data_IF_435085031869
#
_entry.id   IF_435085031869
#
_cell.length_a   1.000
_cell.length_b   1.000
_cell.length_c   1.000
_cell.angle_alpha   90.00
_cell.angle_beta   90.00
_cell.angle_gamma   90.00
#
_symmetry.space_group_name_H-M   'P 1'
#
loop_
_entity.id
_entity.type
_entity.pdbx_description
1 polymer ?
#
# COMPACT_ATOMS: atom_id res chain seq x y z
N UNK A 1 14.28 -16.45 -32.01
CA UNK A 1 13.15 -16.00 -32.39
C UNK A 1 12.42 -16.68 -32.20
N UNK A 2 11.30 -16.22 -31.05
CA UNK A 2 10.21 -17.20 -30.76
C UNK A 2 8.99 -17.51 -31.66
N UNK A 3 8.60 -18.24 -31.85
CA UNK A 3 7.33 -18.09 -32.94
C UNK A 3 6.02 -18.57 -31.46
N UNK A 4 5.28 -17.17 -31.27
CA UNK A 4 4.48 -17.13 -30.08
C UNK A 4 2.79 -17.83 -31.22
N UNK A 5 2.55 -18.58 -29.97
CA UNK A 5 1.64 -19.77 -30.51
C UNK A 5 0.22 -18.46 -30.76
N UNK A 6 -0.65 -18.43 -31.53
CA UNK A 6 -1.42 -17.79 -31.00
C UNK A 6 -2.65 -18.58 -29.89
N UNK A 7 -3.06 -17.37 -29.18
CA UNK A 7 -3.42 -17.53 -27.75
C UNK A 7 -5.01 -18.56 -28.01
N UNK A 8 -4.85 -19.72 -27.41
CA UNK A 8 -6.32 -20.20 -27.30
C UNK A 8 -6.84 -20.60 -25.56
N UNK A 9 -7.74 -20.54 -25.39
CA UNK A 9 -8.61 -20.68 -24.39
C UNK A 9 -7.97 -22.07 -23.57
N UNK A 10 -7.79 -23.50 -24.77
CA UNK A 10 -7.79 -24.52 -24.00
C UNK A 10 -5.87 -24.52 -24.08
N UNK A 11 -4.97 -23.92 -24.85
CA UNK A 11 -3.23 -24.02 -24.70
C UNK A 11 -3.53 -23.19 -22.97
N UNK A 12 -4.09 -21.93 -22.64
CA UNK A 12 -4.06 -21.49 -21.99
C UNK A 12 -4.41 -22.27 -20.58
N UNK A 13 -5.67 -22.85 -20.38
CA UNK A 13 -6.07 -23.89 -19.56
C UNK A 13 -5.04 -24.81 -18.78
N UNK A 14 -4.22 -25.58 -20.31
CA UNK A 14 -3.17 -26.76 -20.24
C UNK A 14 -1.98 -26.56 -19.65
N UNK A 15 -1.65 -25.06 -20.06
CA UNK A 15 -0.32 -24.16 -19.14
C UNK A 15 -0.42 -24.05 -17.75
N UNK A 16 -1.88 -23.17 -17.49
CA UNK A 16 -2.18 -23.29 -16.29
C UNK A 16 -2.29 -24.69 -15.21
N UNK A 17 -3.00 -25.41 -15.38
CA UNK A 17 -2.92 -26.98 -14.94
C UNK A 17 -1.39 -27.26 -14.68
N UNK A 18 -0.70 -26.88 -15.35
CA UNK A 18 0.65 -27.16 -15.63
C UNK A 18 1.60 -26.55 -14.39
N UNK A 19 1.07 -25.38 -14.56
CA UNK A 19 1.62 -24.12 -13.98
C UNK A 19 1.68 -24.12 -12.04
N UNK A 20 0.31 -24.19 -11.72
CA UNK A 20 -0.52 -24.34 -10.46
C UNK A 20 0.51 -25.37 -9.42
N UNK A 21 0.82 -26.63 -10.09
CA UNK A 21 0.77 -27.10 -8.89
C UNK A 21 3.03 -26.92 -9.01
N UNK A 22 3.26 -26.33 -9.59
CA UNK A 22 4.79 -25.82 -9.75
C UNK A 22 5.27 -24.23 -8.79
N UNK A 23 4.21 -24.09 -8.90
CA UNK A 23 4.63 -23.06 -8.24
C UNK A 23 4.31 -22.61 -6.56
N UNK A 24 3.99 -23.44 -6.13
CA UNK A 24 4.20 -23.90 -4.67
C UNK A 24 5.42 -23.33 -4.52
N UNK A 25 6.74 -23.74 -4.45
CA UNK A 25 7.96 -23.34 -4.40
C UNK A 25 8.13 -22.21 -4.21
N UNK A 26 7.39 -21.20 -5.00
CA UNK A 26 7.70 -19.83 -5.51
C UNK A 26 6.79 -18.98 -3.99
N UNK A 27 5.65 -19.51 -4.15
CA UNK A 27 4.31 -19.20 -2.56
C UNK A 27 5.21 -19.77 -1.36
N UNK A 28 6.00 -20.61 -1.42
CA UNK A 28 6.61 -21.14 -0.17
C UNK A 28 7.75 -20.04 0.13
N UNK A 29 8.02 -19.62 -0.63
CA UNK A 29 9.59 -18.76 -0.58
C UNK A 29 8.91 -17.12 -0.15
N UNK A 30 7.66 -16.65 -0.79
CA UNK A 30 7.18 -15.67 -0.45
C UNK A 30 7.00 -15.54 1.16
N UNK A 31 5.78 -16.45 1.20
CA UNK A 31 5.08 -16.85 2.62
C UNK A 31 6.33 -17.04 3.83
N UNK A 32 7.63 -17.71 3.59
CA UNK A 32 8.64 -17.39 4.41
C UNK A 32 9.17 -16.09 4.38
N UNK A 33 9.12 -15.20 3.16
CA UNK A 33 9.90 -13.73 3.57
C UNK A 33 8.88 -12.96 4.42
N UNK A 34 7.54 -13.59 4.24
CA UNK A 34 6.44 -12.86 5.09
C UNK A 34 6.53 -13.34 6.45
N UNK A 35 6.70 -14.43 6.91
CA UNK A 35 6.47 -15.20 8.20
C UNK A 35 8.01 -14.16 8.67
N UNK A 36 9.04 -14.32 8.09
CA UNK A 36 10.36 -13.82 8.82
C UNK A 36 10.04 -12.24 8.99
N UNK A 37 9.51 -11.84 8.10
CA UNK A 37 9.35 -9.91 7.85
C UNK A 37 8.28 -9.70 9.25
N UNK A 38 7.26 -10.44 9.07
CA UNK A 38 6.27 -9.93 10.20
C UNK A 38 6.47 -10.86 11.18
N UNK A 39 7.48 -11.33 11.47
CA UNK A 39 8.00 -11.76 12.78
C UNK A 39 7.06 -12.86 13.74
N UNK A 40 6.14 -13.50 12.42
CA UNK A 40 5.28 -14.50 13.04
C UNK A 40 5.99 -15.66 13.62
N UNK A 41 6.87 -16.33 13.23
CA UNK A 41 7.81 -17.25 13.80
C UNK A 41 8.23 -17.25 15.03
N UNK A 42 8.59 -15.80 15.89
CA UNK A 42 9.32 -15.73 17.15
C UNK A 42 10.55 -14.88 16.52
N UNK A 43 10.55 -14.04 17.56
CA UNK A 43 12.14 -13.41 17.63
C UNK A 43 13.03 -13.65 17.50
N UNK A 44 14.07 -15.19 17.79
CA UNK A 44 14.71 -15.82 17.61
C UNK A 44 15.13 -16.05 16.95
N UNK A 45 13.97 -16.55 15.67
CA UNK A 45 14.19 -16.81 14.24
C UNK A 45 14.65 -15.77 13.53
N UNK A 46 13.80 -14.66 13.82
CA UNK A 46 13.78 -13.32 12.93
C UNK A 46 15.03 -12.68 13.39
N UNK A 47 15.58 -12.84 14.28
CA UNK A 47 16.73 -12.30 15.03
C UNK A 47 17.75 -12.97 14.50
N UNK A 48 17.93 -14.30 13.73
CA UNK A 48 18.97 -14.83 13.32
C UNK A 48 19.19 -14.75 12.09
N UNK A 49 17.99 -14.35 10.93
CA UNK A 49 18.10 -13.94 9.97
C UNK A 49 18.74 -12.38 9.69
N UNK A 50 17.95 -11.44 10.80
CA UNK A 50 18.76 -10.24 10.47
C UNK A 50 20.20 -10.51 10.70
N UNK A 51 20.62 -10.96 11.47
CA UNK A 51 21.91 -10.54 12.22
C UNK A 51 23.07 -11.67 10.62
N UNK A 52 22.25 -12.90 10.49
CA UNK A 52 23.04 -13.12 9.27
C UNK A 52 22.91 -12.25 8.40
N UNK A 53 21.74 -11.46 7.60
CA UNK A 53 21.63 -10.36 6.67
C UNK A 53 22.69 -9.46 6.88
N UNK A 54 22.84 -8.62 8.47
CA UNK A 54 23.71 -7.92 8.82
C UNK A 54 25.53 -8.40 8.87
N UNK A 55 25.58 -9.60 8.84
CA UNK A 55 26.86 -10.01 8.77
C UNK A 55 27.55 -9.69 7.08
N UNK A 56 26.48 -10.73 6.27
CA UNK A 56 26.25 -10.43 5.17
C UNK A 56 26.63 -8.69 4.33
N UNK A 57 26.13 -8.24 5.14
CA UNK A 57 26.16 -6.47 4.45
C UNK A 57 27.66 -6.04 4.98
N UNK A 58 28.08 -6.36 6.06
CA UNK A 58 29.55 -5.92 6.79
C UNK A 58 30.42 -7.02 5.79
N UNK A 59 30.46 -7.55 5.31
CA UNK A 59 31.35 -8.33 4.72
C UNK A 59 30.80 -9.01 3.20
N UNK A 60 30.68 -8.24 2.55
CA UNK A 60 29.79 -8.27 0.85
C UNK A 60 30.59 -9.36 0.09
N UNK A 61 31.96 -9.03 0.46
CA UNK A 61 32.56 -10.16 -0.15
C UNK A 61 32.51 -11.82 -0.43
N UNK A 62 31.45 -12.07 0.86
CA UNK A 62 30.63 -13.70 1.16
C UNK A 62 29.74 -13.56 0.29
N UNK A 63 29.17 -12.92 -0.18
CA UNK A 63 28.31 -12.85 -1.55
C UNK A 63 28.34 -13.94 -2.52
N UNK A 64 29.86 -13.66 -3.03
CA UNK A 64 30.31 -14.49 -3.85
C UNK A 64 30.44 -16.50 -3.82
N UNK A 65 30.48 -16.52 -2.05
CA UNK A 65 30.58 -17.85 -1.71
C UNK A 65 29.64 -18.36 -1.49
N UNK A 66 28.25 -17.34 -1.79
CA UNK A 66 26.78 -18.29 -1.41
C UNK A 66 25.94 -18.87 -2.35
N UNK A 67 26.57 -18.62 -3.55
CA UNK A 67 26.36 -19.69 -4.90
C UNK A 67 26.72 -21.04 -4.05
N UNK A 68 27.84 -21.14 -3.94
CA UNK A 68 28.63 -22.11 -3.88
C UNK A 68 28.40 -23.28 -2.59
N UNK A 69 27.94 -22.45 -1.70
CA UNK A 69 27.25 -22.61 -0.37
C UNK A 69 26.03 -22.95 -0.34
N UNK A 70 25.25 -22.43 -1.51
CA UNK A 70 23.63 -23.16 -1.74
C UNK A 70 23.81 -24.55 -2.38
N UNK A 71 24.49 -24.60 -3.31
CA UNK A 71 24.96 -25.87 -4.12
C UNK A 71 25.52 -26.95 -3.07
N UNK A 72 26.23 -26.75 -2.48
CA UNK A 72 26.69 -27.19 -1.58
C UNK A 72 25.11 -28.40 -0.49
N UNK A 73 24.94 -27.22 0.38
CA UNK A 73 23.29 -27.56 0.67
C UNK A 73 22.23 -28.74 0.32
N UNK A 74 22.36 -27.95 -1.16
CA UNK A 74 21.93 -29.04 -2.14
C UNK A 74 22.48 -30.23 -2.55
N UNK A 75 23.72 -30.71 -2.84
CA UNK A 75 24.49 -31.54 -2.95
C UNK A 75 24.92 -32.70 -1.51
N UNK A 76 24.94 -32.13 -0.46
CA UNK A 76 25.71 -32.77 0.74
C UNK A 76 24.19 -33.52 0.61
N UNK A 77 23.58 -33.33 1.17
CA UNK A 77 22.27 -34.27 1.53
C UNK A 77 21.63 -35.00 0.37
N UNK A 78 21.70 -34.80 -0.61
CA UNK A 78 21.07 -36.12 -2.00
C UNK A 78 22.63 -36.84 -1.88
N UNK A 79 23.86 -36.61 -1.57
CA UNK A 79 24.78 -37.86 -1.65
C UNK A 79 24.96 -38.51 -0.15
N UNK A 80 24.22 -38.01 1.34
CA UNK A 80 24.61 -39.00 1.68
C UNK A 80 23.08 -39.66 1.94
N UNK A 81 21.99 -39.09 1.26
CA UNK A 81 20.87 -39.85 0.55
C UNK A 81 21.07 -41.09 -0.07
N UNK A 82 22.04 -41.03 -1.05
CA UNK A 82 22.43 -41.68 -1.81
C UNK A 82 23.32 -43.11 -1.24
N UNK A 83 23.76 -42.76 -0.26
CA UNK A 83 25.30 -43.29 -0.03
C UNK A 83 24.43 -43.62 0.78
N UNK A 84 23.35 -43.80 1.64
CA UNK A 84 22.64 -44.66 2.53
C UNK A 84 21.64 -45.49 1.82
N UNK A 85 21.13 -45.04 0.91
CA UNK A 85 20.62 -45.90 -0.40
C UNK A 85 21.92 -47.46 -0.77
N UNK A 86 22.53 -46.66 -1.50
CA UNK A 86 23.71 -48.02 -1.18
C UNK A 86 23.88 -48.97 -0.13
N UNK A 87 23.81 -48.70 1.04
CA UNK A 87 24.27 -49.33 2.12
C UNK A 87 23.06 -49.69 2.35
N UNK A 88 21.69 -50.12 1.93
CA UNK A 88 20.17 -50.51 2.50
C UNK A 88 19.46 -51.05 1.03
N UNK A 89 20.00 -51.92 0.63
CA UNK A 89 19.69 -52.87 -0.70
C UNK A 89 17.68 -52.47 -0.52
N UNK A 90 17.13 -51.94 -0.06
CA UNK A 90 15.51 -51.90 0.25
C UNK A 90 15.11 -50.54 0.22
N UNK A 91 15.54 -49.29 -0.10
CA UNK A 91 15.18 -47.94 -0.18
C UNK A 91 14.78 -47.70 -1.54
N UNK A 92 13.46 -47.14 -1.60
CA UNK A 92 13.08 -46.43 -3.01
C UNK A 92 13.64 -45.49 -3.32
N UNK A 93 14.10 -45.53 -4.30
CA UNK A 93 14.83 -43.97 -5.36
C UNK A 93 13.94 -42.90 -4.80
N UNK A 94 14.99 -41.53 -4.85
CA UNK A 94 14.53 -40.12 -4.01
C UNK A 94 13.43 -39.62 -4.69
N UNK A 95 12.36 -40.02 -3.87
CA UNK A 95 11.00 -39.26 -4.07
C UNK A 95 10.85 -38.02 -4.60
N UNK A 96 10.99 -37.52 -5.87
CA UNK A 96 11.09 -36.20 -6.06
C UNK A 96 9.38 -35.50 -5.85
N UNK A 97 9.57 -34.87 -5.02
CA UNK A 97 8.58 -33.87 -4.02
C UNK A 97 7.54 -34.36 -4.67
N UNK A 98 6.38 -35.02 -3.79
CA UNK A 98 5.05 -35.19 -4.87
C UNK A 98 4.06 -33.91 -4.93
N UNK A 99 3.80 -33.60 -6.68
CA UNK A 99 3.38 -32.31 -6.61
C UNK A 99 1.98 -32.74 -6.41
N UNK A 100 1.50 -31.48 -6.01
CA UNK A 100 -0.11 -31.35 -5.40
C UNK A 100 -1.15 -31.64 -6.82
N UNK A 101 -1.87 -32.94 -6.18
CA UNK A 101 -2.67 -33.04 -7.22
C UNK A 101 -3.95 -32.34 -6.82
N UNK A 102 -4.66 -32.04 -8.32
CA UNK A 102 -5.55 -31.11 -8.85
C UNK A 102 -7.33 -31.69 -7.84
N UNK A 103 -7.34 -30.42 -7.06
CA UNK A 103 -8.43 -30.16 -6.29
C UNK A 103 -7.73 -30.58 -4.56
N UNK A 104 -6.35 -30.72 -4.27
CA UNK A 104 -5.66 -30.90 -3.18
C UNK A 104 -5.92 -29.54 -2.48
N UNK A 105 -5.94 -29.63 -0.85
CA UNK A 105 -5.96 -28.44 -0.54
C UNK A 105 -4.85 -27.70 -0.63
N UNK A 106 -3.47 -28.07 -1.18
CA UNK A 106 -2.54 -26.98 -1.66
C UNK A 106 -2.40 -26.78 -2.49
N UNK A 107 -3.43 -27.48 -4.16
CA UNK A 107 -3.28 -26.64 -5.04
C UNK A 107 -4.51 -26.00 -5.47
N UNK A 108 -5.55 -25.76 -4.49
CA UNK A 108 -6.82 -24.33 -3.52
C UNK A 108 -5.83 -23.48 -3.45
N UNK A 109 -4.33 -23.52 -2.28
CA UNK A 109 -4.05 -22.77 -1.87
C UNK A 109 -3.09 -21.91 -3.03
N UNK A 110 -2.47 -22.77 -3.64
CA UNK A 110 -1.32 -22.15 -4.84
C UNK A 110 -2.15 -21.11 -5.39
N UNK A 111 -3.79 -21.91 -6.18
CA UNK A 111 -4.59 -20.92 -6.60
C UNK A 111 -5.09 -19.58 -6.29
N UNK A 112 -5.14 -19.63 -4.60
CA UNK A 112 -5.56 -18.46 -3.64
C UNK A 112 -4.06 -17.51 -4.04
N UNK A 113 -3.13 -18.00 -3.90
CA UNK A 113 -1.73 -17.03 -3.92
C UNK A 113 -1.80 -16.71 -5.53
N UNK A 114 -1.70 -17.51 -6.35
CA UNK A 114 -2.08 -16.57 -7.49
C UNK A 114 -2.79 -15.67 -7.73
N UNK A 115 -4.10 -15.59 -6.96
CA UNK A 115 -4.87 -14.51 -7.41
C UNK A 115 -4.75 -13.36 -6.45
N UNK A 116 -4.21 -13.52 -5.68
CA UNK A 116 -3.47 -12.38 -4.55
C UNK A 116 -2.13 -11.76 -5.50
N UNK A 117 -1.56 -12.78 -5.98
CA UNK A 117 -0.64 -11.76 -6.70
C UNK A 117 -0.74 -10.90 -8.13
N UNK A 118 -1.92 -11.61 -8.90
CA UNK A 118 -2.74 -11.06 -9.65
C UNK A 118 -3.45 -9.12 -9.65
N UNK A 119 -3.72 -9.61 -8.50
CA UNK A 119 -4.43 -8.34 -7.53
C UNK A 119 -2.92 -7.45 -7.69
N UNK A 120 -2.39 -7.31 -7.02
CA UNK A 120 -0.72 -7.21 -6.68
C UNK A 120 -0.10 -6.41 -7.69
N UNK A 121 0.05 -7.31 -9.28
CA UNK A 121 0.32 -7.23 -9.85
C UNK A 121 -0.40 -5.72 -10.78
N UNK A 122 -1.42 -5.86 -10.41
CA UNK A 122 -2.28 -4.69 -11.46
C UNK A 122 -2.21 -3.56 -10.56
N UNK A 123 -2.23 -3.50 -9.27
CA UNK A 123 -2.49 -2.09 -8.39
C UNK A 123 -0.59 -1.62 -8.73
N UNK A 124 0.70 -2.40 -8.43
CA UNK A 124 1.94 -1.77 -9.16
C UNK A 124 1.94 -1.43 -10.56
N UNK A 125 1.27 -2.12 -11.30
CA UNK A 125 1.28 -1.39 -12.65
C UNK A 125 0.18 -0.04 -12.92
N UNK A 126 -0.90 0.33 -12.08
CA UNK A 126 -1.45 1.08 -11.98
C UNK A 126 -0.78 2.34 -11.16
N UNK A 127 -0.22 2.02 -10.56
CA UNK A 127 0.59 2.66 -9.32
C UNK A 127 2.19 3.83 -10.42
N UNK A 128 2.86 2.31 -11.44
CA UNK A 128 3.84 2.57 -12.13
C UNK A 128 3.80 3.39 -13.85
N UNK A 129 2.28 3.76 -13.93
CA UNK A 129 1.45 3.95 -15.21
C UNK A 129 1.56 5.39 -15.38
N UNK A 130 1.54 6.01 -14.45
CA UNK A 130 1.66 7.82 -14.22
C UNK A 130 3.00 8.09 -14.34
N UNK A 131 4.02 7.91 -13.73
CA UNK A 131 5.54 7.58 -13.56
C UNK A 131 6.18 7.54 -15.40
N UNK A 132 5.17 6.74 -15.97
CA UNK A 132 5.47 6.41 -17.16
C UNK A 132 5.97 7.56 -18.40
N UNK A 133 5.14 7.65 -18.28
CA UNK A 133 5.29 9.52 -19.51
C UNK A 133 6.68 10.27 -18.84
N UNK A 134 6.89 10.36 -17.78
CA UNK A 134 8.23 10.90 -17.32
C UNK A 134 9.22 10.48 -17.76
N UNK A 135 9.36 9.04 -17.62
CA UNK A 135 10.56 8.96 -18.28
C UNK A 135 10.39 8.54 -19.97
N UNK A 136 9.57 8.44 -20.69
CA UNK A 136 9.43 8.74 -21.52
C UNK A 136 9.39 9.71 -22.60
N UNK A 137 10.07 10.87 -21.97
CA UNK A 137 10.63 11.54 -23.05
C UNK A 137 9.08 12.58 -23.42
N UNK A 138 7.83 12.31 -23.05
CA UNK A 138 6.42 13.02 -23.61
C UNK A 138 5.89 13.81 -22.54
N UNK A 139 6.56 14.38 -21.70
CA UNK A 139 6.04 15.98 -21.41
C UNK A 139 7.13 16.83 -20.94
N UNK A 140 6.54 17.91 -21.14
CA UNK A 140 7.95 19.44 -20.87
C UNK A 140 8.48 19.04 -19.72
N UNK A 141 8.15 18.40 -18.38
CA UNK A 141 8.96 17.93 -17.43
C UNK A 141 10.05 16.96 -17.91
N UNK A 142 10.05 15.79 -18.75
CA UNK A 142 11.09 14.93 -18.69
C UNK A 142 12.49 15.59 -19.28
N UNK A 143 12.64 16.87 -19.74
CA UNK A 143 14.24 16.97 -19.52
C UNK A 143 14.55 17.30 -18.90
N UNK A 144 13.85 18.66 -17.97
CA UNK A 144 14.83 18.84 -16.43
C UNK A 144 14.88 17.64 -15.49
N UNK A 145 13.98 16.48 -15.55
CA UNK A 145 14.34 15.40 -14.61
C UNK A 145 15.70 14.72 -15.24
N UNK A 146 15.73 14.31 -16.87
CA UNK A 146 17.07 13.79 -17.26
C UNK A 146 18.03 14.85 -17.06
N UNK A 147 18.09 15.84 -17.21
CA UNK A 147 19.26 16.92 -16.46
C UNK A 147 19.74 16.62 -15.03
N UNK A 148 18.77 16.64 -13.91
CA UNK A 148 18.72 16.82 -12.98
C UNK A 148 19.52 15.18 -12.38
N UNK A 149 18.61 13.77 -12.81
CA UNK A 149 19.54 12.90 -13.02
C UNK A 149 20.75 13.04 -13.42
N UNK A 150 21.27 13.65 -14.35
CA UNK A 150 22.50 13.70 -14.78
C UNK A 150 23.48 14.06 -13.86
N UNK A 151 22.95 15.36 -13.16
CA UNK A 151 23.92 16.19 -12.40
C UNK A 151 24.03 14.95 -11.43
N UNK A 152 22.51 14.61 -10.62
CA UNK A 152 22.73 13.48 -9.47
C UNK A 152 23.82 12.83 -9.43
N UNK A 153 23.63 11.98 -10.95
CA UNK A 153 24.47 10.94 -11.29
C UNK A 153 26.30 11.73 -11.35
N UNK A 154 26.80 12.39 -11.85
CA UNK A 154 27.83 12.95 -12.03
C UNK A 154 28.39 13.54 -10.72
N UNK A 155 27.45 14.63 -9.80
CA UNK A 155 27.55 14.51 -8.52
C UNK A 155 27.61 13.54 -7.36
N UNK A 156 27.51 11.88 -7.85
CA UNK A 156 27.11 11.01 -6.74
C UNK A 156 28.90 10.31 -7.41
N UNK A 157 29.56 10.05 -8.65
CA UNK A 157 30.77 9.74 -9.09
C UNK A 157 31.81 10.12 -7.68
N UNK A 158 32.08 11.22 -7.56
CA UNK A 158 33.03 11.55 -7.01
C UNK A 158 32.85 11.13 -5.16
N UNK A 159 31.07 11.19 -5.04
CA UNK A 159 30.87 10.53 -3.24
C UNK A 159 30.89 9.52 -3.33
N UNK A 160 31.04 8.76 -4.19
CA UNK A 160 30.77 7.19 -4.08
C UNK A 160 31.37 6.46 -3.16
N UNK A 161 33.08 6.83 -3.36
CA UNK A 161 33.72 6.35 -2.38
C UNK A 161 34.16 6.87 -0.82
N UNK A 162 33.29 7.70 -0.70
CA UNK A 162 32.94 8.42 0.68
C UNK A 162 31.37 7.98 1.36
N UNK A 163 30.74 7.45 0.21
CA UNK A 163 29.56 6.74 1.03
C UNK A 163 29.50 5.70 1.58
N UNK A 164 29.23 5.33 2.89
CA UNK A 164 29.47 3.96 3.54
C UNK A 164 28.46 3.29 2.98
N UNK A 165 28.52 2.47 2.07
CA UNK A 165 27.88 1.94 1.50
C UNK A 165 27.54 0.42 2.37
N UNK A 166 28.14 -0.28 3.06
CA UNK A 166 28.28 -0.86 4.32
C UNK A 166 27.15 -0.84 5.11
N UNK A 167 26.79 0.39 6.29
CA UNK A 167 25.81 0.70 6.86
C UNK A 167 24.81 1.04 5.83
N UNK A 168 24.63 1.44 4.91
CA UNK A 168 23.49 2.02 3.86
C UNK A 168 23.04 0.60 3.82
N UNK A 169 23.49 -0.39 2.94
CA UNK A 169 22.62 -1.68 2.52
C UNK A 169 22.28 -2.35 4.28
N UNK A 170 23.12 -1.80 5.12
CA UNK A 170 22.32 -2.64 6.34
C UNK A 170 21.18 -1.88 7.00
N UNK A 171 21.01 -0.75 6.83
CA UNK A 171 19.77 -0.19 7.20
C UNK A 171 18.49 -0.47 6.49
N UNK A 172 18.84 -0.06 4.63
CA UNK A 172 18.39 -0.75 4.14
C UNK A 172 17.59 -1.79 4.34
N UNK A 173 18.71 -2.90 4.41
CA UNK A 173 17.60 -4.13 4.34
C UNK A 173 16.84 -4.53 6.20
N UNK A 174 17.35 -3.69 7.17
CA UNK A 174 17.27 -4.10 8.42
C UNK A 174 15.79 -3.15 8.50
N UNK A 175 15.60 -2.25 7.99
CA UNK A 175 14.49 -0.69 7.93
C UNK A 175 12.96 -1.59 8.23
N UNK A 176 12.80 -2.20 7.08
CA UNK A 176 11.56 -3.42 6.95
C UNK A 176 11.29 -4.34 8.15
N UNK A 177 12.42 -4.72 8.65
CA UNK A 177 12.14 -5.37 10.26
C UNK A 177 11.70 -4.62 10.92
N UNK A 178 12.21 -3.02 11.49
CA UNK A 178 12.15 -2.19 12.66
C UNK A 178 11.10 -1.90 12.13
N UNK A 179 10.41 -1.25 10.96
CA UNK A 179 9.13 -1.23 10.67
C UNK A 179 7.64 -2.44 11.03
N UNK A 180 8.04 -3.51 11.07
CA UNK A 180 6.94 -4.67 10.93
C UNK A 180 7.23 -5.47 12.60
N UNK A 181 7.86 -4.33 13.52
CA UNK A 181 8.07 -4.79 14.77
C UNK A 181 7.15 -4.83 15.91
N UNK A 182 6.58 -5.89 16.82
CA UNK A 182 5.07 -5.77 17.02
C UNK A 182 5.05 -4.53 17.99
N UNK A 183 6.08 -3.77 18.43
CA UNK A 183 6.47 -2.62 19.31
C UNK A 183 6.25 -1.83 18.37
N UNK A 184 6.86 -1.39 17.27
CA UNK A 184 6.88 -0.18 16.38
C UNK A 184 4.95 -0.15 15.95
N UNK A 185 4.92 -1.63 15.64
CA UNK A 185 3.11 -1.48 15.12
C UNK A 185 2.37 -0.85 16.45
N UNK A 186 2.40 -1.36 17.62
CA UNK A 186 1.69 -0.94 19.32
C UNK A 186 1.96 0.52 18.92
N UNK A 187 3.03 1.25 18.79
CA UNK A 187 3.84 2.56 19.12
C UNK A 187 2.81 3.17 17.41
N UNK A 188 2.76 2.81 16.66
CA UNK A 188 1.71 3.29 15.20
C UNK A 188 0.53 3.40 15.82
N UNK A 189 0.01 2.19 16.60
CA UNK A 189 -1.24 2.36 17.08
C UNK A 189 -1.77 3.39 18.06
N UNK A 190 -0.78 4.10 18.51
CA UNK A 190 -1.40 4.76 19.97
C UNK A 190 -1.87 6.12 19.13
N UNK A 191 -2.92 6.49 20.10
CA UNK A 191 -3.52 7.65 19.88
C UNK A 191 -2.58 9.02 19.08
N UNK A 192 -1.79 8.96 19.45
CA UNK A 192 -1.02 10.54 19.64
C UNK A 192 -0.45 10.14 17.86
N UNK A 193 -0.09 9.23 18.09
CA UNK A 193 0.63 8.36 16.51
C UNK A 193 0.24 8.77 15.44
N UNK A 194 -1.27 8.18 15.59
CA UNK A 194 -2.84 8.07 14.58
C UNK A 194 -2.59 9.27 14.06
N UNK A 195 -3.03 10.17 15.26
CA UNK A 195 -3.44 11.62 15.00
C UNK A 195 -2.04 12.51 13.99
N UNK A 196 -1.02 12.07 14.11
CA UNK A 196 0.28 12.80 13.33
C UNK A 196 0.28 12.09 12.27
N UNK A 197 -0.01 10.94 11.71
CA UNK A 197 -0.47 9.72 10.68
C UNK A 197 -1.23 10.53 9.88
N UNK A 198 -2.62 10.83 10.65
CA UNK A 198 -3.77 11.52 9.79
C UNK A 198 -3.28 12.85 9.52
N UNK A 199 -2.61 13.68 10.64
CA UNK A 199 -2.27 15.05 10.43
C UNK A 199 -1.14 14.89 8.69
N UNK A 200 -0.27 14.10 8.64
CA UNK A 200 0.90 13.59 7.39
C UNK A 200 -0.09 13.59 6.56
N UNK A 201 -1.15 12.24 6.13
CA UNK A 201 -1.76 11.94 5.35
C UNK A 201 -2.49 12.99 4.45
N UNK A 202 -3.12 14.12 5.72
CA UNK A 202 -4.19 14.96 4.68
C UNK A 202 -2.86 15.93 4.31
N UNK A 203 -2.00 16.22 5.09
CA UNK A 203 -0.39 17.37 4.60
C UNK A 203 -0.31 16.72 2.97
N UNK A 204 0.21 15.29 3.50
CA UNK A 204 0.67 15.02 1.81
C UNK A 204 -0.52 14.81 0.56
N UNK A 205 -2.16 14.42 0.72
CA UNK A 205 -2.89 14.90 0.24
C UNK A 205 -3.26 16.12 -0.21
N UNK A 206 -3.18 16.87 0.83
CA UNK A 206 -3.28 18.60 0.36
C UNK A 206 -2.32 18.67 -0.89
N UNK A 207 -0.42 18.64 -0.49
CA UNK A 207 -0.22 18.74 -1.13
C UNK A 207 0.16 18.24 -2.41
N UNK A 208 -0.05 16.76 -2.71
CA UNK A 208 -1.03 16.38 -4.21
C UNK A 208 -1.92 17.15 -5.18
N UNK A 209 -2.43 17.50 -4.15
CA UNK A 209 -3.68 18.35 -5.08
C UNK A 209 -3.49 19.64 -5.07
N UNK A 210 -2.36 19.89 -4.28
CA UNK A 210 -2.00 21.83 -4.72
C UNK A 210 -0.79 21.84 -5.78
N UNK A 211 -0.21 21.05 -6.00
CA UNK A 211 0.70 20.63 -7.04
C UNK A 211 -0.54 20.42 -8.44
N UNK A 212 -1.33 19.67 -8.21
CA UNK A 212 -1.90 19.69 -9.63
C UNK A 212 -3.20 20.58 -9.59
N UNK A 213 -2.75 21.77 -9.04
CA UNK A 213 -3.97 22.90 -9.53
C UNK A 213 -3.62 23.57 -11.00
N UNK A 214 -3.79 23.85 -12.03
CA UNK A 214 -4.34 24.88 -12.95
C UNK A 214 -3.74 26.20 -12.07
N UNK A 215 -3.00 26.90 -13.42
CA UNK A 215 -2.71 28.28 -13.31
C UNK A 215 -4.05 29.55 -12.94
N UNK A 216 -5.07 28.71 -13.25
CA UNK A 216 -6.34 29.54 -13.61
C UNK A 216 -7.10 29.41 -11.98
N UNK A 217 -6.65 28.66 -11.54
CA UNK A 217 -7.09 27.87 -10.22
C UNK A 217 -6.31 28.67 -9.10
N UNK A 218 -4.15 28.82 -8.85
CA UNK A 218 -4.13 29.44 -8.45
C UNK A 218 -4.41 30.63 -8.37
N UNK A 219 -4.77 31.46 -9.47
CA UNK A 219 -5.10 32.88 -9.64
C UNK A 219 -6.60 33.43 -9.17
N UNK A 220 -7.36 32.42 -8.99
CA UNK A 220 -8.71 32.25 -7.94
C UNK A 220 -8.73 32.03 -6.92
N UNK A 221 -7.42 31.38 -6.29
CA UNK A 221 -7.12 31.25 -4.62
C UNK A 221 -6.77 32.70 -4.13
N UNK A 222 -5.48 33.48 -5.14
CA UNK A 222 -4.70 34.32 -4.60
C UNK A 222 -6.12 35.07 -4.49
N UNK A 223 -7.10 35.85 -5.67
CA UNK A 223 -8.73 36.47 -5.44
C UNK A 223 -9.24 36.11 -3.92
N UNK A 224 -8.66 35.38 -3.04
CA UNK A 224 -9.69 35.34 -1.76
C UNK A 224 -10.78 34.47 -1.97
N UNK A 225 -11.27 34.81 -0.79
CA UNK A 225 -12.97 34.10 -0.61
C UNK A 225 -13.98 33.60 -1.69
N UNK A 226 -14.05 35.26 -2.34
CA UNK A 226 -14.95 35.28 -3.60
C UNK A 226 -14.65 34.99 -4.79
N UNK A 227 -13.72 34.22 -4.96
CA UNK A 227 -13.33 33.12 -6.34
C UNK A 227 -12.81 31.86 -6.01
N UNK A 228 -12.33 31.30 -4.56
CA UNK A 228 -12.17 30.40 -3.63
C UNK A 228 -12.84 29.63 -2.09
N UNK A 229 -13.30 28.54 -2.52
CA UNK A 229 -13.49 28.38 -0.98
C UNK A 229 -13.68 26.62 -0.98
N UNK A 230 -14.27 25.92 -0.07
CA UNK A 230 -14.45 24.47 0.35
C UNK A 230 -16.18 24.45 0.54
N UNK A 231 -16.66 23.08 0.04
CA UNK A 231 -17.82 22.32 0.32
C UNK A 231 -17.54 21.29 1.08
N UNK A 232 -18.31 20.97 2.18
CA UNK A 232 -18.36 20.22 3.11
C UNK A 232 -19.12 19.09 2.71
N UNK A 233 -19.54 17.85 2.70
CA UNK A 233 -20.39 16.76 3.04
C UNK A 233 -20.16 15.60 3.79
N UNK A 234 -21.22 15.01 4.47
CA UNK A 234 -21.06 14.00 5.27
C UNK A 234 -21.80 13.31 4.86
N UNK A 235 -20.49 11.66 5.66
CA UNK A 235 -21.14 10.25 4.94
C UNK A 235 -21.69 10.21 6.84
N UNK A 236 -22.53 8.63 6.88
CA UNK A 236 -23.45 8.31 7.87
C UNK A 236 -23.45 6.91 7.95
N UNK A 237 -23.41 6.06 8.61
CA UNK A 237 -23.46 5.25 8.71
C UNK A 237 -23.96 5.06 10.29
N UNK A 238 -25.14 3.96 10.43
CA UNK A 238 -25.50 3.35 11.65
C UNK A 238 -25.15 2.12 12.46
N UNK A 239 -24.81 2.08 13.29
CA UNK A 239 -23.91 0.52 13.39
C UNK A 239 -24.78 0.08 14.91
N UNK A 240 -25.70 0.52 15.47
CA UNK A 240 -27.04 0.06 15.99
C UNK A 240 -28.64 1.00 15.69
N UNK A 241 -29.52 -0.13 15.15
CA UNK A 241 -30.42 1.12 15.11
C UNK A 241 -31.50 0.37 16.02
N UNK A 242 -31.72 1.77 16.88
CA UNK A 242 -32.80 1.52 18.10
C UNK A 242 -34.19 1.28 17.35
N UNK A 243 -35.01 0.01 17.76
CA UNK A 243 -36.33 -0.28 17.01
C UNK A 243 -37.23 0.93 17.41
N UNK A 244 -37.46 1.87 16.30
CA UNK A 244 -38.51 2.91 16.44
C UNK A 244 -37.72 4.20 16.64
N UNK A 245 -36.56 4.42 16.49
CA UNK A 245 -36.03 5.47 16.63
C UNK A 245 -36.72 6.79 15.50
N UNK A 246 -37.55 7.69 15.68
CA UNK A 246 -37.98 8.84 14.90
C UNK A 246 -36.68 9.26 13.68
N UNK A 247 -37.36 8.90 12.73
CA UNK A 247 -36.22 10.12 11.18
C UNK A 247 -35.87 11.36 11.40
N UNK A 248 -36.82 12.19 12.76
CA UNK A 248 -36.36 13.83 12.90
C UNK A 248 -35.28 13.17 14.01
N UNK A 249 -34.72 12.92 14.52
CA UNK A 249 -33.47 12.69 15.53
C UNK A 249 -32.88 12.15 14.59
N UNK A 250 -33.08 11.16 13.44
CA UNK A 250 -31.74 11.25 12.84
C UNK A 250 -31.52 12.13 12.03
N UNK A 251 -31.75 13.51 11.75
CA UNK A 251 -32.00 14.44 10.84
C UNK A 251 -31.23 15.85 11.82
N UNK A 252 -31.22 15.72 12.90
CA UNK A 252 -30.85 16.36 13.63
C UNK A 252 -29.16 16.55 14.16
N UNK A 253 -28.61 15.13 13.66
CA UNK A 253 -27.10 15.47 14.16
C UNK A 253 -26.40 15.80 12.70
N UNK A 254 -26.58 16.11 11.53
CA UNK A 254 -26.73 16.98 10.46
C UNK A 254 -26.82 18.37 10.79
N UNK A 255 -25.67 19.47 10.88
CA UNK A 255 -25.53 20.65 10.74
C UNK A 255 -26.88 21.33 9.87
N UNK A 256 -27.31 22.07 9.62
CA UNK A 256 -28.60 22.66 9.11
C UNK A 256 -28.15 22.88 7.26
N UNK A 257 -28.56 22.16 6.54
CA UNK A 257 -28.66 22.54 5.34
C UNK A 257 -27.87 21.55 4.89
N UNK A 258 -27.20 20.41 5.32
CA UNK A 258 -26.11 19.44 5.27
C UNK A 258 -26.81 18.42 4.25
N UNK A 259 -26.17 17.04 3.44
CA UNK A 259 -26.44 16.45 2.57
C UNK A 259 -26.01 15.38 2.46
N UNK A 260 -26.15 13.95 2.09
CA UNK A 260 -25.89 13.27 2.30
C UNK A 260 -24.39 13.00 1.15
N UNK A 261 -23.34 12.14 1.08
CA UNK A 261 -21.97 12.04 0.68
C UNK A 261 -21.71 12.86 -0.65
N UNK A 262 -22.67 12.16 -1.24
CA UNK A 262 -22.06 12.98 -3.05
C UNK A 262 -22.86 13.98 -3.89
N UNK A 263 -24.10 14.59 -3.67
CA UNK A 263 -24.96 15.17 -4.30
C UNK A 263 -24.95 16.62 -3.43
N UNK A 264 -24.10 17.41 -3.55
CA UNK A 264 -23.99 18.55 -3.71
C UNK A 264 -24.23 19.11 -4.21
N UNK A 265 -25.13 20.45 -5.24
CA UNK A 265 -25.75 21.25 -6.48
C UNK A 265 -24.48 22.66 -5.65
N UNK A 266 -24.14 23.39 -6.84
CA UNK A 266 -23.46 24.02 -6.93
C UNK A 266 -24.17 25.37 -7.26
N UNK A 267 -23.88 26.39 -5.92
CA UNK A 267 -24.77 27.93 -6.87
C UNK A 267 -24.05 28.31 -8.31
N UNK A 268 -24.70 29.13 -9.33
CA UNK A 268 -24.31 29.13 -10.52
C UNK A 268 -23.25 30.15 -10.54
N UNK A 269 -22.44 30.07 -11.24
CA UNK A 269 -20.76 30.47 -11.36
C UNK A 269 -19.85 29.18 -10.50
N UNK A 270 -19.87 28.84 -9.75
CA UNK A 270 -18.98 27.96 -9.05
C UNK A 270 -18.84 26.89 -9.29
N UNK A 271 -17.47 26.19 -9.88
CA UNK A 271 -17.36 24.82 -10.15
C UNK A 271 -16.08 24.27 -8.96
N UNK A 272 -16.29 22.84 -9.06
CA UNK A 272 -15.41 21.96 -8.40
C UNK A 272 -13.56 21.81 -8.68
N UNK A 273 -12.97 22.01 -8.15
CA UNK A 273 -11.90 22.50 -8.86
C UNK A 273 -11.42 20.58 -9.57
N UNK A 274 -11.23 20.65 -11.04
CA UNK A 274 -10.95 19.13 -11.60
C UNK A 274 -9.04 19.33 -11.37
N UNK A 275 -8.45 18.15 -11.28
CA UNK A 275 -9.07 16.83 -10.89
C UNK A 275 -9.29 16.51 -9.73
N UNK A 276 -8.90 17.31 -8.50
CA UNK A 276 -9.52 17.27 -7.37
C UNK A 276 -10.44 16.42 -6.90
N UNK A 277 -11.05 15.27 -6.04
CA UNK A 277 -11.64 14.31 -5.38
C UNK A 277 -11.99 15.04 -4.08
N UNK A 278 -13.10 14.18 -3.62
CA UNK A 278 -13.67 14.50 -2.14
C UNK A 278 -12.72 13.77 -1.03
N UNK A 279 -11.78 14.67 -0.52
CA UNK A 279 -11.14 14.63 0.81
C UNK A 279 -11.57 14.73 2.24
N UNK A 280 -11.08 13.08 2.50
CA UNK A 280 -11.79 13.37 3.91
C UNK A 280 -11.05 13.90 4.73
N UNK A 281 -11.64 14.66 5.86
CA UNK A 281 -10.89 15.43 7.72
C UNK A 281 -10.86 13.98 8.60
N UNK A 282 -9.72 13.40 8.47
CA UNK A 282 -8.66 12.23 9.06
C UNK A 282 -8.90 13.01 10.29
N UNK A 283 -9.28 13.89 10.81
CA UNK A 283 -8.81 14.63 12.28
C UNK A 283 -9.97 14.75 13.16
N UNK A 284 -10.82 14.90 12.44
CA UNK A 284 -12.44 15.09 13.16
C UNK A 284 -12.46 16.27 13.60
N UNK A 285 -11.68 17.80 12.94
CA UNK A 285 -11.86 18.50 13.63
C UNK A 285 -12.89 19.72 13.89
N UNK A 286 -14.03 19.15 13.47
CA UNK A 286 -14.94 19.56 13.66
C UNK A 286 -16.23 19.16 14.93
N UNK A 287 -15.29 17.82 15.61
CA UNK A 287 -15.87 17.29 16.82
C UNK A 287 -15.24 17.68 17.84
N UNK A 288 -13.83 17.94 17.71
CA UNK A 288 -12.89 18.55 18.71
C UNK A 288 -11.97 17.30 18.78
N UNK A 289 -11.69 16.91 17.73
CA UNK A 289 -10.74 16.05 17.45
C UNK A 289 -11.22 14.79 18.52
N UNK A 290 -10.35 13.34 17.75
CA UNK A 290 -10.56 12.13 18.29
C UNK A 290 -11.54 11.04 17.02
N UNK A 291 -11.21 11.69 15.75
CA UNK A 291 -11.56 10.36 15.12
C UNK A 291 -10.38 9.48 14.79
N UNK A 292 -11.22 7.95 14.14
CA UNK A 292 -9.99 6.92 14.26
C UNK A 292 -9.65 6.96 12.74
N UNK A 293 -8.59 6.31 12.58
CA UNK A 293 -7.59 6.27 11.17
C UNK A 293 -8.18 5.92 9.47
N UNK A 294 -9.62 6.11 10.02
CA UNK A 294 -10.45 6.36 8.65
C UNK A 294 -10.93 7.66 8.84
N UNK A 295 -11.52 8.56 9.55
CA UNK A 295 -11.81 10.07 9.94
C UNK A 295 -13.38 10.04 10.08
N UNK A 296 -13.78 8.75 10.95
CA UNK A 296 -15.31 8.29 11.41
C UNK A 296 -14.60 8.98 13.18
N UNK A 297 -16.01 9.44 12.98
CA UNK A 297 -16.44 9.94 14.75
C UNK A 297 -17.76 9.19 15.59
N UNK A 298 -17.44 8.76 15.96
CA UNK A 298 -18.23 7.73 16.75
C UNK A 298 -19.37 8.48 17.74
N UNK A 299 -20.37 8.34 18.00
CA UNK A 299 -21.61 8.53 18.57
C UNK A 299 -22.32 7.64 19.63
N UNK A 300 -22.61 8.14 20.69
CA UNK A 300 -24.29 7.75 21.26
C UNK A 300 -25.76 7.88 20.84
N UNK A 301 -26.39 7.18 21.25
CA UNK A 301 -28.10 7.34 20.98
C UNK A 301 -28.37 9.06 20.56
N UNK A 302 -27.79 9.55 21.59
CA UNK A 302 -28.07 10.73 22.11
C UNK A 302 -27.10 11.95 21.33
N UNK A 303 -26.02 11.78 20.36
CA UNK A 303 -25.53 11.52 19.62
C UNK A 303 -24.24 12.70 20.30
N UNK A 304 -24.13 12.23 21.06
CA UNK A 304 -23.05 12.83 21.92
C UNK A 304 -21.95 12.27 21.49
N UNK A 305 -20.99 13.37 21.08
CA UNK A 305 -19.76 12.23 20.71
C UNK A 305 -18.72 10.99 21.76
N UNK A 306 -18.70 10.00 21.43
CA UNK A 306 -17.66 8.84 22.11
C UNK A 306 -16.18 8.84 22.14
N UNK A 307 -15.57 9.20 23.40
CA UNK A 307 -14.52 8.35 22.90
C UNK A 307 -14.24 6.99 21.84
N UNK A 308 -13.25 6.98 20.90
CA UNK A 308 -12.62 5.46 20.25
C UNK A 308 -12.94 4.43 20.82
N UNK A 309 -12.82 4.56 22.55
CA UNK A 309 -13.08 3.57 23.51
C UNK A 309 -14.65 2.95 24.02
N UNK A 310 -15.69 3.89 23.95
CA UNK A 310 -16.72 3.75 24.83
C UNK A 310 -17.79 2.98 23.90
N UNK A 311 -17.77 1.87 24.90
CA UNK A 311 -18.76 0.76 24.50
C UNK A 311 -20.41 0.68 23.75
N UNK A 312 -20.60 2.23 23.78
CA UNK A 312 -21.94 2.58 23.37
C UNK A 312 -22.56 3.12 21.97
N UNK A 313 -21.44 2.54 20.97
CA UNK A 313 -21.39 3.04 19.37
C UNK A 313 -22.57 2.26 18.70
N UNK A 314 -23.38 3.82 18.98
CA UNK A 314 -24.99 3.59 17.93
C UNK A 314 -24.25 3.97 16.46
N UNK A 315 -24.05 4.77 16.44
CA UNK A 315 -23.66 5.96 15.01
C UNK A 315 -22.08 6.07 14.86
N UNK A 316 -22.27 6.27 13.03
CA UNK A 316 -20.48 6.78 13.01
C UNK A 316 -20.79 8.14 12.25
N UNK A 317 -19.93 9.04 12.09
CA UNK A 317 -20.17 9.95 11.08
C UNK A 317 -19.33 10.90 10.54
N UNK A 318 -18.46 10.93 8.96
CA UNK A 318 -17.33 11.35 8.42
C UNK A 318 -17.34 12.68 7.84
N UNK A 319 -16.58 13.72 7.96
CA UNK A 319 -16.72 14.66 6.96
C UNK A 319 -15.82 14.77 5.77
N UNK A 320 -16.47 15.06 4.82
CA UNK A 320 -15.94 14.96 3.59
C UNK A 320 -15.34 16.56 2.65
N UNK A 321 -14.47 16.89 2.23
CA UNK A 321 -14.31 18.23 1.72
C UNK A 321 -13.84 18.54 0.39
N UNK A 322 -14.40 19.58 -0.27
CA UNK A 322 -13.67 19.26 -2.05
C UNK A 322 -13.80 21.03 -1.99
N UNK A 323 -12.95 21.45 -2.82
CA UNK A 323 -12.09 22.70 -3.50
C UNK A 323 -13.35 23.22 -4.30
N UNK A 324 -13.50 24.41 -4.23
CA UNK A 324 -14.54 24.88 -5.16
C UNK A 324 -13.88 25.94 -5.74
N UNK A 325 -14.40 26.92 -6.77
CA UNK A 325 -13.58 27.97 -7.94
C UNK A 325 -15.02 28.45 -8.18
N UNK A 326 -14.79 30.28 -8.21
CA UNK A 326 -15.36 30.52 -9.26
C UNK A 326 -15.30 30.79 -10.48
N UNK A 327 -15.75 30.01 -12.02
CA UNK A 327 -15.79 30.87 -12.74
C UNK A 327 -15.67 31.53 -13.54
N UNK A 328 -14.57 32.30 -14.32
CA UNK A 328 -14.44 33.41 -14.63
C UNK A 328 -15.69 33.71 -15.49
N UNK A 329 -16.31 34.81 -15.66
CA UNK A 329 -17.86 35.05 -16.90
C UNK A 329 -17.12 35.13 -18.33
N UNK A 330 -17.18 34.09 -18.83
CA UNK A 330 -16.43 34.48 -20.78
C UNK A 330 -17.02 35.89 -20.64
N UNK A 331 -16.28 37.05 -20.91
CA UNK A 331 -15.92 38.07 -21.49
C UNK A 331 -16.53 38.05 -23.09
N UNK A 332 -18.22 37.99 -23.38
CA UNK A 332 -18.29 37.82 -24.53
C UNK A 332 -17.35 38.68 -25.82
N UNK A 333 -16.33 38.24 -26.46
CA UNK A 333 -15.83 39.06 -27.25
C UNK A 333 -16.71 39.83 -28.29
#
# INVERSE_FOLDING_TARGET
MSTRQPMSVGTTTVNFRRFVPRSGVVFWVLDRVEEVLMWKRGWRVTAAWMAGYAFLCFFPRMILLLPHLVLLCVLLPSWLQRRAAENNEASPPPTTLPLPVEGSTEWLANLQAIQNLMGFASDLYDLATPLIPHLTHRTSYSVPITRFLLLTFLLLLPLLPYLPLRPLFLTAGLLPFLLTHPSTLALASHPLTQQLQNLARLALERGKNDDALAPEHWAARARGERAWGSVETWERESLRLPEGAPDTAAKAWLPEGSRSAFEVALIPGWAFVQPEEWVCDLLGSWAGGGADAEGWVYADEMGRNLGAEDGGRALRRRRWTRRIWRVPKAEKA
#
